data_IF_841338056900
#
_entry.id   IF_841338056900
#
_cell.length_a   1.000
_cell.length_b   1.000
_cell.length_c   1.000
_cell.angle_alpha   90.00
_cell.angle_beta   90.00
_cell.angle_gamma   90.00
#
_symmetry.space_group_name_H-M   'P 1'
#
loop_
_entity.id
_entity.type
_entity.pdbx_description
1 polymer ?
#
# COMPACT_ATOMS: atom_id res chain seq x y z
N UNK A 1 20.78 -6.63 -5.68
CA UNK A 1 19.56 -6.77 -5.80
C UNK A 1 18.76 -5.55 -6.62
N UNK A 2 17.52 -5.84 -7.21
CA UNK A 2 17.39 -4.90 -8.17
C UNK A 2 15.05 -4.63 -7.21
N UNK A 3 15.15 -3.42 -7.35
CA UNK A 3 14.15 -2.41 -7.34
C UNK A 3 13.17 -3.34 -7.93
N UNK A 4 11.60 -4.14 -7.27
CA UNK A 4 10.62 -4.67 -8.28
C UNK A 4 9.41 -4.39 -7.70
N UNK A 5 8.39 -4.63 -8.75
CA UNK A 5 7.18 -4.60 -8.39
C UNK A 5 6.70 -6.21 -8.34
N UNK A 6 5.75 -6.44 -7.00
CA UNK A 6 5.22 -7.24 -7.03
C UNK A 6 3.73 -7.45 -6.74
N UNK A 7 2.46 -7.44 -7.61
CA UNK A 7 1.37 -7.64 -7.54
C UNK A 7 0.61 -8.09 -6.22
N UNK A 8 -0.07 -7.41 -5.36
CA UNK A 8 -0.74 -7.95 -4.20
C UNK A 8 -2.34 -7.99 -4.41
N UNK A 9 -2.56 -7.34 -4.85
CA UNK A 9 -4.01 -7.25 -5.04
C UNK A 9 -4.52 -6.55 -6.49
N UNK A 10 -5.12 -6.42 -6.94
CA UNK A 10 -5.99 -6.35 -8.51
C UNK A 10 -6.27 -4.61 -8.31
N UNK A 11 -4.96 -3.94 -9.08
CA UNK A 11 -4.83 -2.22 -8.20
C UNK A 11 -3.77 -1.96 -7.41
N UNK A 12 -3.07 -2.87 -6.95
CA UNK A 12 -2.58 -2.65 -5.62
C UNK A 12 -1.15 -3.62 -6.17
N UNK A 13 0.24 -2.82 -6.06
CA UNK A 13 1.35 -3.08 -6.47
C UNK A 13 2.14 -3.24 -5.08
N UNK A 14 3.55 -4.00 -5.05
CA UNK A 14 4.16 -3.88 -3.75
C UNK A 14 5.49 -3.46 -4.11
N UNK A 15 5.77 -2.57 -3.94
CA UNK A 15 7.17 -1.88 -4.65
C UNK A 15 8.51 -1.94 -3.38
N UNK A 16 8.95 -3.18 -3.59
CA UNK A 16 9.95 -3.85 -3.00
C UNK A 16 11.57 -3.35 -3.14
N UNK A 17 12.04 -2.53 -1.94
CA UNK A 17 13.50 -1.38 -2.60
C UNK A 17 14.46 -2.63 -1.47
N UNK A 18 15.18 -3.25 -2.06
CA UNK A 18 16.39 -3.93 -1.41
C UNK A 18 16.92 -2.94 0.02
N UNK A 19 17.66 -3.37 0.75
CA UNK A 19 18.24 -3.52 1.58
C UNK A 19 19.66 -2.71 1.45
N UNK A 20 20.20 -3.28 0.64
CA UNK A 20 21.69 -2.95 0.18
C UNK A 20 21.92 -2.11 -1.18
N UNK A 21 21.23 -1.66 -1.33
CA UNK A 21 20.87 -0.71 -2.15
C UNK A 21 21.30 0.81 -2.19
N UNK A 22 22.62 1.42 -2.25
CA UNK A 22 23.12 3.07 -1.92
C UNK A 22 21.97 3.52 -2.67
N UNK A 23 21.93 5.41 -1.98
CA UNK A 23 20.49 6.34 -1.99
C UNK A 23 20.65 6.23 -3.71
N UNK A 24 21.88 6.45 -3.89
CA UNK A 24 22.39 6.25 -5.80
C UNK A 24 21.74 5.62 -6.99
N UNK A 25 22.18 4.51 -6.17
CA UNK A 25 21.52 3.22 -7.15
C UNK A 25 20.05 3.29 -6.85
N UNK A 26 19.22 3.41 -5.78
CA UNK A 26 17.74 3.45 -5.67
C UNK A 26 17.20 4.84 -6.58
N UNK A 27 17.64 6.12 -6.71
CA UNK A 27 16.99 6.53 -7.81
C UNK A 27 17.20 6.62 -8.94
N UNK A 28 18.59 5.84 -9.58
CA UNK A 28 18.80 5.29 -10.82
C UNK A 28 18.09 4.18 -11.04
N UNK A 29 17.58 2.94 -10.45
CA UNK A 29 16.49 1.89 -10.76
C UNK A 29 14.98 2.94 -10.45
N UNK A 30 14.64 3.68 -9.97
CA UNK A 30 13.69 4.19 -9.78
C UNK A 30 13.48 5.12 -11.42
N UNK A 31 14.25 5.94 -11.56
CA UNK A 31 14.10 6.24 -12.79
C UNK A 31 14.03 5.02 -13.98
N UNK A 32 14.54 4.22 -14.35
CA UNK A 32 14.41 3.18 -15.00
C UNK A 32 12.97 2.45 -14.94
N UNK A 33 12.27 1.85 -13.49
CA UNK A 33 10.86 1.99 -12.98
C UNK A 33 10.05 2.63 -13.83
N UNK A 34 10.43 4.48 -13.58
CA UNK A 34 9.09 4.92 -14.28
C UNK A 34 9.61 5.08 -16.05
N UNK A 35 10.51 4.75 -16.49
CA UNK A 35 10.40 4.98 -17.84
C UNK A 35 10.38 3.08 -18.47
N UNK A 36 10.27 1.70 -17.72
CA UNK A 36 9.48 0.95 -18.00
C UNK A 36 8.65 0.38 -17.86
N UNK A 37 8.15 1.15 -16.70
CA UNK A 37 6.26 0.38 -16.05
C UNK A 37 5.43 1.42 -15.47
N UNK A 38 5.70 2.36 -16.54
CA UNK A 38 4.17 3.84 -16.00
C UNK A 38 3.25 3.46 -16.46
N UNK A 39 2.96 2.55 -17.64
CA UNK A 39 1.67 2.17 -17.41
C UNK A 39 1.03 1.56 -17.09
N UNK A 40 1.86 0.29 -16.32
CA UNK A 40 1.39 -0.26 -14.78
C UNK A 40 0.95 0.49 -13.74
N UNK A 41 2.09 1.66 -13.51
CA UNK A 41 1.72 1.96 -12.30
C UNK A 41 1.03 3.55 -12.30
N UNK A 42 0.43 4.46 -13.52
CA UNK A 42 -0.25 4.72 -13.49
C UNK A 42 -1.67 4.86 -13.27
N UNK A 43 -2.36 5.26 -12.20
CA UNK A 43 -3.54 5.30 -11.69
C UNK A 43 -3.76 3.75 -10.65
N UNK A 44 -2.57 3.73 -10.33
CA UNK A 44 -2.39 1.80 -9.15
C UNK A 44 -1.99 2.34 -8.07
N UNK A 45 -2.67 1.56 -6.93
CA UNK A 45 -1.96 2.06 -5.59
C UNK A 45 -0.78 0.92 -5.18
N UNK A 46 0.19 1.78 -4.97
CA UNK A 46 1.39 1.29 -4.56
C UNK A 46 1.69 1.74 -2.56
N UNK A 47 2.27 0.08 -2.24
CA UNK A 47 2.83 -0.14 -1.48
C UNK A 47 4.24 -0.01 -0.94
N UNK A 48 5.08 1.03 -0.92
CA UNK A 48 6.09 1.32 -0.77
C UNK A 48 7.06 0.34 0.36
N UNK A 49 7.46 -0.98 0.17
CA UNK A 49 8.40 -1.63 1.07
C UNK A 49 9.69 -1.38 1.09
N UNK A 50 9.90 -0.57 2.35
CA UNK A 50 11.91 0.06 2.10
C UNK A 50 12.31 -0.89 3.34
N UNK A 51 11.93 -2.25 3.67
CA UNK A 51 12.25 -3.27 4.74
C UNK A 51 12.90 -2.68 5.53
N UNK A 52 13.86 -3.11 6.05
CA UNK A 52 15.07 -2.42 7.67
C UNK A 52 15.75 -1.42 6.86
N UNK A 53 15.62 -0.42 5.87
CA UNK A 53 16.34 0.76 5.76
C UNK A 53 16.49 1.96 6.55
N UNK A 54 17.28 2.50 6.80
CA UNK A 54 16.48 3.97 7.41
C UNK A 54 17.06 4.81 6.15
N UNK A 55 15.55 5.27 6.06
CA UNK A 55 15.24 6.04 5.08
C UNK A 55 15.20 7.89 5.75
N UNK A 56 15.95 8.60 5.38
CA UNK A 56 15.60 10.03 5.89
C UNK A 56 14.68 10.61 4.90
N UNK A 57 14.07 11.61 5.34
CA UNK A 57 13.08 12.49 4.49
C UNK A 57 13.39 13.05 3.46
N UNK A 58 14.59 13.50 3.21
CA UNK A 58 15.42 13.74 2.01
C UNK A 58 15.43 12.75 0.82
N UNK A 59 15.77 11.20 0.92
CA UNK A 59 15.37 10.37 0.09
C UNK A 59 13.97 10.14 -0.28
N UNK A 60 12.81 9.79 0.91
CA UNK A 60 11.58 10.38 0.99
C UNK A 60 10.92 11.11 -0.56
N UNK A 61 11.64 12.55 -0.19
CA UNK A 61 11.59 13.87 -1.33
C UNK A 61 11.60 13.34 -2.47
N UNK A 62 13.13 13.00 -2.58
CA UNK A 62 13.46 12.11 -3.83
C UNK A 62 12.36 11.03 -4.29
N UNK A 63 12.38 10.20 -3.96
CA UNK A 63 11.39 8.75 -4.28
C UNK A 63 9.84 10.30 -5.13
N UNK A 64 9.53 10.73 -4.33
CA UNK A 64 8.17 12.01 -4.34
C UNK A 64 8.53 12.19 -5.83
N UNK A 65 9.30 13.39 -6.03
CA UNK A 65 9.60 13.98 -6.99
C UNK A 65 10.08 12.75 -8.70
N UNK A 66 10.93 12.26 -8.62
CA UNK A 66 11.49 11.20 -9.02
C UNK A 66 11.28 9.88 -10.07
N UNK A 67 9.97 9.40 -8.99
CA UNK A 67 9.34 8.25 -9.18
C UNK A 67 7.93 8.64 -8.51
N UNK A 68 6.82 8.82 -7.67
CA UNK A 68 5.88 8.54 -7.34
C UNK A 68 4.81 9.75 -8.66
N UNK A 69 5.25 10.93 -8.45
CA UNK A 69 4.82 11.90 -9.27
C UNK A 69 5.04 11.80 -10.65
N UNK A 70 6.14 11.71 -10.92
CA UNK A 70 5.87 10.98 -12.76
C UNK A 70 5.16 9.62 -13.20
N UNK A 71 5.19 9.06 -12.25
CA UNK A 71 4.57 7.68 -12.39
C UNK A 71 2.72 7.28 -12.89
N UNK A 72 2.22 8.63 -12.09
CA UNK A 72 0.95 9.05 -11.62
C UNK A 72 0.25 7.87 -10.74
N UNK A 73 1.36 7.13 -9.62
CA UNK A 73 0.95 6.02 -8.83
C UNK A 73 0.58 7.04 -7.35
N UNK A 74 -0.39 5.97 -6.73
CA UNK A 74 -0.24 6.89 -5.39
C UNK A 74 0.09 5.91 -4.02
N UNK A 75 1.10 6.19 -3.38
CA UNK A 75 1.43 5.91 -2.29
C UNK A 75 0.68 5.18 -1.39
N UNK A 76 0.11 4.38 -0.86
CA UNK A 76 -1.28 3.91 -0.01
C UNK A 76 -0.47 3.72 1.65
N UNK A 77 0.80 3.46 1.25
CA UNK A 77 1.10 2.85 2.84
C UNK A 77 3.06 2.68 2.51
N UNK A 78 3.56 2.99 3.48
CA UNK A 78 5.43 2.69 3.69
C UNK A 78 5.37 1.19 4.56
N UNK A 79 5.66 0.54 4.24
CA UNK A 79 6.13 -0.47 4.92
C UNK A 79 7.66 -0.63 4.83
N UNK A 80 8.01 -1.02 6.34
CA UNK A 80 9.25 -0.13 7.04
C UNK A 80 9.20 -1.51 8.23
N UNK A 81 10.26 -1.80 8.46
CA UNK A 81 10.60 -2.11 9.86
C UNK A 81 11.48 -2.06 11.07
N UNK A 82 12.25 -0.72 9.94
CA UNK A 82 13.40 -0.03 10.73
C UNK A 82 12.22 1.09 11.82
N UNK A 83 12.73 1.36 13.29
CA UNK A 83 11.57 1.97 13.91
C UNK A 83 11.78 3.28 13.55
N UNK A 84 13.23 3.60 13.28
CA UNK A 84 13.86 5.31 13.14
C UNK A 84 12.85 5.64 12.04
N UNK A 85 12.80 5.06 11.24
CA UNK A 85 12.31 5.53 9.88
C UNK A 85 11.13 5.39 10.07
N UNK A 86 10.29 4.22 10.54
CA UNK A 86 8.69 4.53 10.48
C UNK A 86 8.22 5.46 11.44
N UNK A 87 9.23 6.30 12.68
CA UNK A 87 8.78 7.23 12.94
C UNK A 87 8.73 8.80 12.08
N UNK A 88 9.90 8.40 11.71
CA UNK A 88 10.07 10.09 10.57
C UNK A 88 9.24 9.84 9.55
N UNK A 89 8.65 8.90 9.02
CA UNK A 89 7.50 8.88 8.24
C UNK A 89 5.98 9.16 8.67
N UNK A 90 5.99 8.66 9.79
CA UNK A 90 4.55 8.73 10.64
C UNK A 90 4.45 10.15 10.88
N UNK A 91 5.90 11.14 11.20
CA UNK A 91 5.89 12.36 11.66
C UNK A 91 5.48 13.61 10.71
N UNK A 92 5.73 13.09 9.27
CA UNK A 92 5.41 13.27 8.15
C UNK A 92 3.95 13.19 7.77
N UNK A 93 3.24 12.43 8.40
CA UNK A 93 1.52 12.24 8.33
C UNK A 93 1.65 11.20 6.98
N UNK A 94 2.74 10.39 6.87
CA UNK A 94 2.46 9.33 5.78
C UNK A 94 1.74 8.32 6.52
N UNK A 95 1.18 7.51 5.63
CA UNK A 95 0.78 6.20 6.56
C UNK A 95 1.77 5.02 6.33
N UNK A 96 2.32 3.95 7.65
CA UNK A 96 2.96 3.70 7.64
C UNK A 96 2.35 2.00 8.32
N UNK A 97 3.09 0.94 7.93
CA UNK A 97 2.63 -0.51 8.46
C UNK A 97 2.36 -1.06 7.12
N UNK A 98 2.47 -2.82 7.04
CA UNK A 98 1.87 -3.80 6.64
C UNK A 98 0.21 -3.08 6.01
N UNK A 99 -0.03 -3.20 4.64
CA UNK A 99 -1.30 -3.30 4.51
C UNK A 99 -2.03 -4.81 4.48
N UNK A 100 -1.80 -5.30 5.81
CA UNK A 100 -2.48 -6.66 5.87
C UNK A 100 -3.50 -6.33 6.73
N UNK A 101 -4.72 -6.19 5.55
CA UNK A 101 -6.37 -6.55 5.73
C UNK A 101 -6.97 -4.99 6.87
N UNK A 102 -7.81 -4.95 5.80
CA UNK A 102 -9.20 -4.31 6.41
C UNK A 102 -8.79 -2.36 6.87
N UNK A 103 -9.98 -1.43 6.26
CA UNK A 103 -9.62 -0.26 6.61
C UNK A 103 -10.11 -0.47 8.49
N UNK A 104 -9.00 -0.81 8.97
CA UNK A 104 -9.05 0.16 10.26
C UNK A 104 -10.40 1.88 10.32
N UNK A 105 -11.28 1.44 9.92
CA UNK A 105 -12.21 2.66 10.26
C UNK A 105 -11.80 3.34 11.74
N UNK A 106 -10.69 4.36 11.99
CA UNK A 106 -10.89 5.10 13.50
C UNK A 106 -12.23 5.65 13.60
N UNK A 107 -13.10 5.17 14.29
CA UNK A 107 -14.64 6.11 14.90
C UNK A 107 -14.46 6.10 16.40
N UNK A 108 -14.16 6.40 16.89
CA UNK A 108 -14.08 7.34 18.53
C UNK A 108 -15.17 6.38 19.44
N UNK A 109 -14.85 6.35 20.37
CA UNK A 109 -15.44 6.17 21.60
C UNK A 109 -16.89 5.94 21.60
N UNK A 110 -17.83 5.18 21.28
CA UNK A 110 -19.02 5.23 21.29
C UNK A 110 -19.94 3.82 21.18
N UNK A 111 -20.68 3.45 21.99
CA UNK A 111 -21.67 2.11 22.17
C UNK A 111 -21.32 1.31 20.96
N UNK A 112 -20.62 -0.05 21.27
CA UNK A 112 -20.69 -0.77 19.91
C UNK A 112 -22.14 -1.28 19.59
N UNK A 113 -23.28 -0.83 18.62
CA UNK A 113 -24.16 -1.71 17.41
C UNK A 113 -22.58 -2.33 16.59
N UNK A 114 -23.72 -3.78 16.64
CA UNK A 114 -22.66 -4.11 15.53
C UNK A 114 -23.31 -4.01 13.88
N UNK A 115 -22.22 -3.14 13.44
CA UNK A 115 -22.51 -1.87 12.15
C UNK A 115 -23.03 -3.33 10.81
N UNK A 116 -23.24 -2.36 9.81
CA UNK A 116 -24.13 -3.25 8.63
C UNK A 116 -22.04 -3.83 7.83
N UNK A 117 -21.68 -4.86 7.58
CA UNK A 117 -21.02 -5.30 6.60
C UNK A 117 -21.38 -5.32 4.84
N UNK A 118 -20.11 -3.90 4.47
CA UNK A 118 -20.91 -4.00 3.11
C UNK A 118 -19.42 -4.90 2.29
N UNK A 119 -20.23 -5.64 1.12
CA UNK A 119 -19.51 -6.25 0.49
C UNK A 119 -19.82 -6.35 -1.10
N UNK A 120 -18.85 -5.51 -1.74
CA UNK A 120 -19.21 -5.17 -2.92
C UNK A 120 -18.21 -6.15 -4.10
N UNK A 121 -18.81 -7.43 -3.82
CA UNK A 121 -18.23 -8.18 -4.74
C UNK A 121 -18.80 -9.41 -5.24
N UNK A 122 -18.70 -10.40 -6.47
CA UNK A 122 -19.72 -11.70 -6.34
C UNK A 122 -18.37 -12.58 -4.97
N UNK A 123 -20.45 -13.22 -4.60
CA UNK A 123 -19.75 -14.64 -3.10
C UNK A 123 -20.06 -15.64 -4.39
N UNK A 124 -19.23 -16.62 -4.79
CA UNK A 124 -18.63 -18.01 -5.71
C UNK A 124 -18.96 -19.09 -4.29
N UNK A 125 -19.58 -19.76 -4.97
CA UNK A 125 -19.85 -21.17 -4.31
C UNK A 125 -18.84 -21.61 -3.37
N UNK A 126 -18.85 -22.01 -2.27
CA UNK A 126 -18.23 -21.99 -1.48
C UNK A 126 -17.22 -21.30 -0.31
N UNK A 127 -17.64 -19.70 -0.75
CA UNK A 127 -17.03 -18.87 0.19
C UNK A 127 -18.27 -18.40 1.15
N UNK A 128 -17.97 -18.82 2.36
CA UNK A 128 -18.94 -18.27 3.75
C UNK A 128 -18.66 -16.73 3.88
N UNK A 129 -19.37 -15.82 4.33
CA UNK A 129 -19.45 -14.29 5.07
C UNK A 129 -19.72 -14.68 6.48
N UNK A 130 -19.21 -14.04 7.60
CA UNK A 130 -20.30 -14.42 8.74
C UNK A 130 -19.69 -12.87 9.27
N UNK A 131 -20.91 -12.27 9.69
CA UNK A 131 -20.81 -10.80 10.55
C UNK A 131 -21.52 -11.02 11.82
N UNK A 132 -21.13 -9.88 12.80
CA UNK A 132 -22.33 -9.69 13.83
C UNK A 132 -23.60 -8.84 13.76
N UNK A 133 -23.74 -8.47 12.58
CA UNK A 133 -24.67 -7.59 12.38
C UNK A 133 -25.39 -7.43 11.02
N UNK A 134 -25.62 -6.63 10.80
CA UNK A 134 -26.33 -6.85 8.75
C UNK A 134 -25.38 -7.11 7.62
N UNK A 135 -25.40 -7.41 6.53
CA UNK A 135 -24.61 -7.89 5.25
C UNK A 135 -25.29 -7.74 4.57
N UNK A 136 -24.97 -6.38 4.22
CA UNK A 136 -25.11 -6.17 2.07
C UNK A 136 -24.41 -6.46 1.49
N UNK A 137 -24.93 -7.61 0.28
CA UNK A 137 -23.96 -7.49 -0.78
C UNK A 137 -23.86 -6.89 -2.18
N UNK A 138 -23.66 -5.62 -2.39
CA UNK A 138 -23.80 -5.62 -3.81
C UNK A 138 -23.17 -5.87 -4.63
N UNK A 139 -23.57 -7.11 -5.24
CA UNK A 139 -22.58 -8.30 -6.21
C UNK A 139 -23.53 -9.58 -6.25
N UNK A 140 -22.90 -10.53 -7.08
CA UNK A 140 -23.66 -11.67 -7.25
C UNK A 140 -23.59 -12.82 -6.24
N UNK A 141 -24.81 -13.28 -5.58
CA UNK A 141 -24.65 -14.70 -4.71
C UNK A 141 -24.81 -15.87 -5.60
N UNK A 142 -23.65 -16.42 -5.88
CA UNK A 142 -23.41 -17.47 -6.33
C UNK A 142 -23.53 -18.66 -5.30
N UNK A 143 -24.47 -19.68 -5.35
CA UNK A 143 -25.18 -20.57 -4.38
C UNK A 143 -24.75 -21.79 -4.45
#
# INVERSE_FOLDING_TARGET
MMIHLKGIQTGILRCVVPEELSEKKILEEFEELTVNAKKLLDGSSVVMDLQGRNFGAALVAKIWKYFIEPTGCTVISWAVTDPETSSALSRLGLTVGETNKRPRQERSAGRKVPGALLYTSTLRGGQKIVHEGDVIITGHVNV
#
